data_IF_096691022850
#
_entry.id   IF_096691022850
#
_cell.length_a   1.000
_cell.length_b   1.000
_cell.length_c   1.000
_cell.angle_alpha   90.00
_cell.angle_beta   90.00
_cell.angle_gamma   90.00
#
_symmetry.space_group_name_H-M   'P 1'
#
loop_
_entity.id
_entity.type
_entity.pdbx_description
1 polymer ?
#
# COMPACT_ATOMS: atom_id res chain seq x y z
N UNK A 1 73.93 14.87 60.32
CA UNK A 1 73.57 15.23 61.50
C UNK A 1 72.00 14.84 60.84
N UNK A 2 71.52 13.79 61.83
CA UNK A 2 70.11 14.01 62.03
C UNK A 2 68.52 13.63 61.49
N UNK A 3 68.20 12.38 61.24
CA UNK A 3 66.90 12.22 61.52
C UNK A 3 65.82 13.05 61.31
N UNK A 4 64.68 12.53 60.92
CA UNK A 4 63.94 11.51 61.63
C UNK A 4 62.49 12.02 61.09
N UNK A 5 61.66 11.15 60.96
CA UNK A 5 60.18 10.93 61.00
C UNK A 5 59.07 11.88 59.54
N UNK A 6 58.28 11.06 59.02
CA UNK A 6 57.16 10.44 58.51
C UNK A 6 55.85 10.94 58.75
N UNK A 7 55.83 11.72 57.74
CA UNK A 7 53.80 11.60 57.38
C UNK A 7 53.26 11.28 55.95
N UNK A 8 52.36 10.09 55.76
CA UNK A 8 51.47 9.70 54.77
C UNK A 8 50.32 11.26 54.08
N UNK A 9 50.35 11.49 53.54
CA UNK A 9 49.32 11.49 52.91
C UNK A 9 49.06 12.20 50.99
N UNK A 10 48.84 10.87 50.98
CA UNK A 10 47.95 10.72 49.31
C UNK A 10 48.09 11.92 48.39
N UNK A 11 48.95 12.56 47.82
CA UNK A 11 48.62 13.45 46.64
C UNK A 11 48.83 12.93 45.50
N UNK A 12 48.09 12.80 44.48
CA UNK A 12 47.49 13.00 43.10
C UNK A 12 47.13 11.51 42.51
N UNK A 13 45.65 11.24 42.94
CA UNK A 13 44.77 10.36 42.16
C UNK A 13 44.47 11.53 40.81
N UNK A 14 45.43 10.86 39.70
CA UNK A 14 45.00 11.25 38.35
C UNK A 14 43.50 11.08 38.27
N UNK A 15 43.56 12.29 37.78
CA UNK A 15 41.91 12.36 36.67
C UNK A 15 42.12 12.06 35.64
N UNK A 16 41.97 11.39 35.43
CA UNK A 16 41.95 10.75 34.10
C UNK A 16 40.82 10.92 33.41
N UNK A 17 40.27 12.10 33.23
CA UNK A 17 38.74 12.17 31.79
C UNK A 17 39.25 11.43 30.98
N UNK A 18 38.18 10.30 31.32
CA UNK A 18 37.91 9.51 30.42
C UNK A 18 36.80 9.99 29.31
N UNK A 19 37.77 10.69 27.84
CA UNK A 19 36.50 11.37 27.13
C UNK A 19 36.49 9.73 26.29
N UNK A 20 35.08 9.62 26.76
CA UNK A 20 34.52 8.52 26.05
C UNK A 20 34.05 9.56 24.61
N UNK A 21 34.99 9.56 23.43
CA UNK A 21 34.21 9.88 22.01
C UNK A 21 33.39 8.68 21.73
N UNK A 22 32.66 9.46 21.57
CA UNK A 22 30.92 8.42 21.11
C UNK A 22 31.69 8.52 19.57
N UNK A 23 32.20 7.15 19.24
CA UNK A 23 32.17 7.25 17.75
C UNK A 23 30.99 6.94 16.98
N UNK A 24 30.28 8.23 16.39
CA UNK A 24 29.16 7.97 15.54
C UNK A 24 29.36 6.91 14.73
N UNK A 25 28.67 5.43 14.72
CA UNK A 25 28.96 4.39 13.27
C UNK A 25 28.08 4.64 12.25
N UNK A 26 28.72 5.37 11.87
CA UNK A 26 27.51 5.72 10.50
C UNK A 26 26.99 5.05 9.43
N UNK A 27 26.01 5.06 9.79
CA UNK A 27 25.07 3.99 8.60
C UNK A 27 25.95 3.54 7.28
N UNK A 28 26.53 2.32 7.00
CA UNK A 28 27.32 2.30 5.62
C UNK A 28 26.23 1.80 5.01
N UNK A 29 26.26 2.59 3.98
CA UNK A 29 25.97 2.76 2.57
C UNK A 29 26.05 1.90 2.07
N UNK A 30 25.14 0.27 1.41
CA UNK A 30 25.51 -0.45 0.46
C UNK A 30 24.87 -0.55 -0.80
N UNK A 31 23.87 0.36 -1.02
CA UNK A 31 23.29 0.10 -2.03
C UNK A 31 23.25 1.70 -2.82
N UNK A 32 22.72 1.86 -4.17
CA UNK A 32 22.77 3.40 -4.53
C UNK A 32 21.55 3.44 -5.19
N UNK A 33 20.50 2.55 -4.81
CA UNK A 33 19.10 3.44 -4.62
C UNK A 33 18.86 4.08 -3.67
N UNK A 34 18.26 5.57 -3.71
CA UNK A 34 17.91 6.44 -2.76
C UNK A 34 16.96 7.16 -2.56
N UNK A 35 16.81 7.70 -1.26
CA UNK A 35 15.42 8.05 -1.28
C UNK A 35 14.65 9.44 -2.28
N UNK A 36 15.30 10.34 -2.98
CA UNK A 36 15.08 10.85 -3.97
C UNK A 36 14.94 11.02 -4.91
N UNK A 37 15.84 9.64 -5.59
CA UNK A 37 15.80 8.93 -7.17
C UNK A 37 14.87 7.87 -7.07
N UNK A 38 14.33 6.84 -6.40
CA UNK A 38 13.75 5.78 -6.27
C UNK A 38 12.64 5.99 -5.71
N UNK A 39 12.99 6.10 -4.21
CA UNK A 39 11.77 5.54 -3.34
C UNK A 39 10.96 6.74 -3.40
N UNK A 40 10.80 7.81 -3.79
CA UNK A 40 9.96 8.99 -2.98
C UNK A 40 8.71 8.51 -4.30
N UNK A 41 9.26 8.75 -5.10
CA UNK A 41 8.27 7.99 -6.95
C UNK A 41 7.18 6.82 -6.29
N UNK A 42 7.85 6.19 -5.62
CA UNK A 42 6.74 4.95 -5.05
C UNK A 42 5.90 5.26 -4.18
N UNK A 43 6.16 5.85 -2.95
CA UNK A 43 5.42 6.60 -1.88
C UNK A 43 4.65 6.99 -2.68
N UNK A 44 5.04 8.38 -3.65
CA UNK A 44 4.57 9.47 -4.08
C UNK A 44 3.13 8.38 -5.04
N UNK A 45 2.68 7.69 -5.51
CA UNK A 45 2.32 6.87 -6.39
C UNK A 45 1.44 6.07 -5.19
N UNK A 46 1.97 5.23 -4.56
CA UNK A 46 1.71 4.20 -3.98
C UNK A 46 0.64 4.33 -2.29
N UNK A 47 1.84 5.32 -1.56
CA UNK A 47 1.45 5.21 -0.07
C UNK A 47 1.15 7.00 0.37
N UNK A 48 1.32 8.38 -0.52
CA UNK A 48 1.07 9.59 0.08
C UNK A 48 -0.45 9.53 0.00
N UNK A 49 -0.91 8.98 -0.57
CA UNK A 49 -2.89 9.39 -0.52
C UNK A 49 -2.89 8.73 0.34
N UNK A 50 -2.80 8.08 1.55
CA UNK A 50 -2.88 8.13 2.96
C UNK A 50 -1.66 9.03 3.94
N UNK A 51 -0.88 9.02 3.37
CA UNK A 51 0.58 9.46 4.41
C UNK A 51 1.41 10.42 3.61
N UNK A 52 0.50 11.31 3.92
CA UNK A 52 0.56 12.81 3.81
C UNK A 52 0.58 13.69 4.44
N UNK A 53 0.84 15.27 4.64
CA UNK A 53 0.65 16.01 5.76
C UNK A 53 -1.48 16.39 5.40
N UNK A 54 -1.53 16.49 6.84
CA UNK A 54 -2.86 16.26 6.45
C UNK A 54 -4.50 15.25 6.45
N UNK A 55 -3.10 14.38 6.00
CA UNK A 55 -3.44 12.78 5.84
C UNK A 55 -3.66 11.98 6.73
N UNK A 56 -4.16 10.61 7.10
CA UNK A 56 -4.87 9.92 8.12
C UNK A 56 -3.63 9.44 9.25
N UNK A 57 -2.79 9.48 8.63
CA UNK A 57 -1.48 8.52 9.33
C UNK A 57 -0.35 9.57 9.60
N UNK A 58 0.62 9.24 9.46
CA UNK A 58 1.84 10.26 9.44
C UNK A 58 2.41 10.10 7.78
N UNK A 59 3.19 11.29 7.45
CA UNK A 59 3.88 11.90 6.20
C UNK A 59 4.75 10.94 5.89
N UNK A 60 4.67 10.88 4.72
CA UNK A 60 5.91 10.29 4.24
C UNK A 60 6.55 10.70 2.54
N UNK A 61 6.21 12.33 2.78
CA UNK A 61 6.48 12.69 1.87
C UNK A 61 7.89 13.19 1.04
N UNK A 62 8.39 13.66 2.96
CA UNK A 62 9.93 13.82 3.05
C UNK A 62 10.72 13.24 3.30
N UNK A 63 11.91 13.24 3.47
CA UNK A 63 13.04 12.42 3.98
C UNK A 63 13.40 12.25 5.33
N UNK A 64 12.91 13.28 5.74
CA UNK A 64 13.07 13.02 7.35
C UNK A 64 11.95 12.85 7.95
N UNK A 65 10.93 12.79 7.52
CA UNK A 65 9.96 12.05 8.24
C UNK A 65 8.91 10.87 7.53
N UNK A 66 10.13 10.33 6.70
CA UNK A 66 9.85 8.87 6.48
C UNK A 66 11.47 7.94 7.08
N UNK A 67 12.17 8.72 7.23
CA UNK A 67 13.70 7.93 7.69
C UNK A 67 13.27 6.93 9.13
N UNK A 68 12.98 7.95 10.24
CA UNK A 68 12.56 7.31 11.40
C UNK A 68 11.74 6.04 11.11
N UNK A 69 11.09 5.63 10.31
CA UNK A 69 10.11 4.48 9.87
C UNK A 69 10.29 3.42 8.75
N UNK A 70 11.59 4.03 8.06
CA UNK A 70 12.42 2.59 7.78
C UNK A 70 11.76 1.16 7.62
N UNK A 71 12.32 1.14 8.97
CA UNK A 71 12.47 -0.34 8.99
C UNK A 71 10.77 -0.61 8.96
N UNK A 72 9.69 -0.05 9.84
CA UNK A 72 8.40 -0.31 9.81
C UNK A 72 8.12 -0.49 8.43
N UNK A 73 8.21 0.50 7.86
CA UNK A 73 7.93 0.47 5.88
C UNK A 73 8.28 -1.01 5.55
N UNK A 74 9.65 -1.50 6.05
CA UNK A 74 10.26 -2.43 5.28
C UNK A 74 9.13 -3.91 5.51
N UNK A 75 9.05 -3.95 6.57
CA UNK A 75 7.99 -5.13 7.27
C UNK A 75 6.71 -4.78 7.06
N UNK A 76 6.16 -3.62 6.85
CA UNK A 76 4.74 -3.74 6.01
C UNK A 76 4.67 -4.24 4.62
N UNK A 77 5.30 -3.28 4.01
CA UNK A 77 5.14 -3.97 2.57
C UNK A 77 6.06 -5.86 2.48
N UNK A 78 6.35 -5.99 3.30
CA UNK A 78 6.73 -7.13 2.84
C UNK A 78 5.89 -8.42 2.89
N UNK A 79 4.94 -7.84 4.50
CA UNK A 79 4.03 -8.51 4.77
C UNK A 79 2.67 -8.14 4.07
N UNK A 80 2.97 -7.29 2.79
CA UNK A 80 1.80 -7.18 2.27
C UNK A 80 0.33 -6.53 2.73
N UNK A 81 0.71 -5.66 4.13
CA UNK A 81 -0.27 -5.14 4.54
C UNK A 81 -0.49 -3.38 4.08
N UNK A 82 0.42 -3.33 3.42
CA UNK A 82 0.35 -1.62 2.70
C UNK A 82 1.23 -1.67 1.28
N UNK A 83 0.65 -1.38 0.70
CA UNK A 83 -0.57 -0.34 0.52
C UNK A 83 -2.25 -1.33 1.02
N UNK A 84 -3.08 -0.76 1.57
CA UNK A 84 -4.09 -1.51 1.97
C UNK A 84 -4.80 -2.23 0.72
N UNK A 85 -4.74 -3.29 -0.04
CA UNK A 85 -5.37 -3.43 -1.52
C UNK A 85 -6.79 -4.22 -0.91
N UNK A 86 -6.32 -5.01 -0.10
CA UNK A 86 -7.73 -6.25 0.72
C UNK A 86 -7.88 -7.61 -0.64
N UNK A 87 -7.56 -7.31 -1.68
CA UNK A 87 -7.13 -8.58 -2.53
C UNK A 87 -6.12 -9.38 -2.81
N UNK A 88 -6.29 -10.33 -2.88
CA UNK A 88 -5.30 -11.65 -3.40
C UNK A 88 -4.50 -11.67 -4.41
N UNK A 89 -3.21 -11.40 -4.94
CA UNK A 89 -2.86 -11.21 -5.94
C UNK A 89 -3.03 -12.27 -6.77
N UNK A 90 -3.05 -12.58 -7.95
CA UNK A 90 -2.96 -13.77 -9.17
C UNK A 90 -4.70 -14.11 -8.96
N UNK A 91 -5.97 -13.42 -8.19
CA UNK A 91 -7.17 -13.89 -7.88
C UNK A 91 -8.10 -12.68 -8.85
N UNK A 92 -8.10 -12.78 -10.01
CA UNK A 92 -8.66 -11.36 -10.64
C UNK A 92 -7.56 -10.39 -11.24
N UNK A 93 -8.25 -9.54 -12.25
CA UNK A 93 -6.60 -8.64 -12.59
C UNK A 93 -7.83 -7.34 -12.36
N UNK A 94 -7.32 -6.67 -11.86
CA UNK A 94 -7.65 -5.17 -11.12
C UNK A 94 -6.83 -4.02 -12.04
N UNK A 95 -7.42 -2.73 -12.52
CA UNK A 95 -6.82 -1.76 -13.27
C UNK A 95 -6.68 -0.63 -12.24
N UNK A 96 -6.95 -0.78 -11.21
CA UNK A 96 -6.72 -0.05 -10.07
C UNK A 96 -6.25 -0.65 -8.62
N UNK A 97 -5.13 -1.76 -8.80
CA UNK A 97 -4.72 -2.28 -8.13
C UNK A 97 -3.49 -1.86 -7.71
N UNK A 98 -3.40 -1.09 -6.60
CA UNK A 98 -2.42 -0.57 -5.75
C UNK A 98 -1.21 -1.01 -4.91
N UNK A 99 -1.22 -2.39 -4.79
CA UNK A 99 -0.45 -3.24 -4.29
C UNK A 99 0.82 -3.33 -5.05
N UNK A 100 2.02 -2.95 -4.45
CA UNK A 100 3.19 -3.02 -4.90
C UNK A 100 3.56 -4.27 -5.92
N UNK A 101 4.29 -3.62 -6.74
CA UNK A 101 5.14 -4.56 -7.51
C UNK A 101 6.22 -5.61 -6.93
N UNK A 102 6.49 -6.52 -7.75
CA UNK A 102 7.90 -7.29 -6.76
C UNK A 102 9.01 -6.51 -6.99
N UNK A 103 9.01 -5.72 -7.99
CA UNK A 103 10.45 -4.55 -8.00
C UNK A 103 10.37 -3.65 -6.98
N UNK A 104 8.96 -2.94 -7.24
CA UNK A 104 9.18 -1.76 -6.35
C UNK A 104 9.45 -2.22 -4.52
N UNK A 105 8.79 -3.56 -4.45
CA UNK A 105 9.04 -4.00 -2.84
C UNK A 105 10.21 -4.47 -2.80
N UNK A 106 11.35 -4.68 -4.01
CA UNK A 106 12.81 -5.18 -3.77
C UNK A 106 13.40 -3.74 -3.56
N UNK A 107 13.09 -2.63 -4.46
CA UNK A 107 13.55 -1.42 -4.59
C UNK A 107 13.82 -0.69 -2.81
N UNK A 108 12.44 -0.84 -2.34
CA UNK A 108 12.16 -0.52 -0.84
C UNK A 108 13.08 -1.32 0.06
N UNK A 109 13.17 -2.59 0.03
CA UNK A 109 14.06 -3.59 0.77
C UNK A 109 14.77 -3.22 0.84
N UNK A 110 15.92 -3.34 -0.40
CA UNK A 110 17.13 -2.69 -0.90
C UNK A 110 17.73 -1.72 -0.30
N UNK A 111 16.48 -0.92 -0.14
CA UNK A 111 17.07 0.95 0.04
C UNK A 111 17.34 0.78 1.87
N UNK A 112 16.17 0.33 2.66
CA UNK A 112 16.27 0.08 3.97
C UNK A 112 17.41 -0.93 4.08
N UNK A 113 17.60 -2.17 3.60
CA UNK A 113 18.94 -2.81 4.55
C UNK A 113 19.99 -1.77 3.82
N UNK A 114 19.71 -0.89 2.34
CA UNK A 114 21.36 -0.47 1.99
C UNK A 114 21.52 0.63 3.08
N UNK A 115 21.34 1.14 4.27
CA UNK A 115 21.70 2.00 5.11
C UNK A 115 20.44 3.19 4.96
N UNK A 116 19.24 3.16 3.94
CA UNK A 116 18.08 4.37 4.09
C UNK A 116 19.10 5.90 3.29
N UNK A 117 19.73 5.70 2.63
CA UNK A 117 20.45 6.99 2.43
C UNK A 117 19.60 8.02 1.14
N UNK A 118 19.63 8.85 1.56
CA UNK A 118 18.72 10.14 0.89
C UNK A 118 18.86 10.73 -0.45
N UNK A 119 20.00 10.61 -1.03
CA UNK A 119 20.25 11.00 -2.36
C UNK A 119 20.23 12.87 -2.69
N UNK A 120 20.18 13.02 -4.13
CA UNK A 120 20.60 14.42 -3.94
C UNK A 120 18.59 14.99 -4.25
N UNK A 121 19.01 16.40 -3.58
CA UNK A 121 17.56 17.14 -3.79
C UNK A 121 17.10 17.50 -5.46
N UNK A 122 17.84 17.49 -5.92
CA UNK A 122 17.57 17.55 -7.90
C UNK A 122 16.78 16.38 -8.14
N UNK A 123 16.81 15.25 -7.64
CA UNK A 123 16.51 13.97 -8.29
C UNK A 123 15.15 14.03 -7.73
N UNK A 124 14.49 14.79 -6.34
CA UNK A 124 13.47 14.02 -6.17
C UNK A 124 12.43 15.43 -7.26
N UNK A 125 10.98 13.88 -7.45
CA UNK A 125 10.61 14.49 -8.18
C UNK A 125 9.02 15.49 -7.72
N UNK A 126 8.61 16.53 -8.59
CA UNK A 126 7.49 17.26 -8.08
C UNK A 126 6.61 16.54 -7.00
N UNK A 127 6.05 17.08 -5.52
CA UNK A 127 5.47 16.40 -4.70
C UNK A 127 3.62 16.76 -5.34
N UNK A 128 3.46 15.31 -4.80
CA UNK A 128 1.83 15.33 -5.35
C UNK A 128 1.01 16.52 -4.67
N UNK A 129 -0.25 17.05 -4.72
CA UNK A 129 -1.02 17.80 -4.46
C UNK A 129 -2.30 17.02 -4.25
N UNK A 130 -2.17 17.17 -3.00
CA UNK A 130 -4.19 16.70 -2.74
C UNK A 130 -5.20 17.80 -2.54
N UNK A 131 -6.22 17.32 -3.31
CA UNK A 131 -7.35 18.04 -3.21
C UNK A 131 -8.47 17.08 -2.24
N UNK A 132 -9.02 18.23 -1.01
CA UNK A 132 -10.02 17.66 -0.22
C UNK A 132 -11.18 16.62 -1.27
N UNK A 133 -11.36 15.56 0.55
CA UNK A 133 -12.30 14.62 0.29
C UNK A 133 -13.51 15.32 -0.34
N UNK A 134 -14.28 15.38 -1.52
CA UNK A 134 -15.32 14.85 -1.81
C UNK A 134 -16.26 13.84 -1.95
N UNK A 135 -16.54 13.26 -0.71
CA UNK A 135 -16.98 11.84 -0.45
C UNK A 135 -18.01 11.66 -1.88
N UNK A 136 -16.96 10.56 -2.64
CA UNK A 136 -17.85 9.93 -3.73
C UNK A 136 -18.86 9.07 -3.66
N UNK A 137 -20.18 9.32 -3.47
CA UNK A 137 -21.22 7.96 -3.82
C UNK A 137 -20.87 7.02 -4.17
N UNK A 138 -20.92 5.85 -3.32
CA UNK A 138 -20.94 4.50 -3.76
C UNK A 138 -21.17 4.33 -5.39
N UNK A 139 -20.08 3.26 -6.10
CA UNK A 139 -20.88 3.43 -7.82
C UNK A 139 -22.30 2.46 -7.57
N UNK A 140 -23.13 3.12 -8.90
CA UNK A 140 -24.46 1.97 -8.98
C UNK A 140 -23.99 1.02 -9.33
N UNK A 141 -25.02 -0.17 -8.81
CA UNK A 141 -24.95 -1.78 -8.98
C UNK A 141 -25.33 -2.68 -8.98
N UNK A 142 -25.75 -4.12 -9.14
CA UNK A 142 -26.41 -5.55 -8.83
C UNK A 142 -25.70 -5.66 -7.04
N UNK A 143 -26.51 -5.25 -5.85
CA UNK A 143 -26.78 -5.83 -4.66
C UNK A 143 -26.41 -7.12 -4.97
N UNK A 144 -25.47 -8.26 -4.35
CA UNK A 144 -25.50 -9.95 -3.65
C UNK A 144 -25.00 -10.44 -3.05
N UNK A 145 -25.81 -10.81 -2.67
CA UNK A 145 -25.20 -11.55 -1.15
C UNK A 145 -26.00 -13.03 -1.53
N UNK A 146 -24.93 -13.90 -0.56
CA UNK A 146 -25.13 -15.56 -0.48
C UNK A 146 -24.81 -15.82 -1.69
N UNK A 147 -25.16 -17.65 -2.61
CA UNK A 147 -25.46 -17.89 -3.83
C UNK A 147 -26.30 -16.58 -4.65
N UNK A 148 -25.67 -16.05 -5.81
CA UNK A 148 -27.10 -15.48 -6.34
C UNK A 148 -27.00 -15.61 -7.74
N UNK A 149 -28.30 -15.78 -8.34
CA UNK A 149 -28.52 -16.10 -9.83
C UNK A 149 -28.87 -15.04 -10.68
N UNK A 150 -28.04 -14.82 -11.75
CA UNK A 150 -28.05 -13.44 -12.76
C UNK A 150 -29.76 -13.51 -13.36
N UNK A 151 -30.27 -13.47 -13.53
CA UNK A 151 -31.42 -13.21 -13.91
C UNK A 151 -31.68 -12.79 -15.25
N UNK A 152 -30.48 -12.05 -15.77
CA UNK A 152 -29.68 -11.33 -16.95
C UNK A 152 -28.86 -10.98 -16.89
N UNK A 153 -28.21 -10.77 -18.31
CA UNK A 153 -26.85 -10.80 -18.72
C UNK A 153 -26.36 -9.38 -18.01
N UNK A 154 -25.18 -9.59 -17.69
CA UNK A 154 -24.37 -8.44 -17.24
C UNK A 154 -23.06 -8.22 -17.47
N UNK A 155 -22.59 -7.08 -18.33
CA UNK A 155 -21.02 -6.85 -18.47
C UNK A 155 -20.42 -6.54 -16.61
N UNK A 156 -19.61 -7.41 -16.40
CA UNK A 156 -18.99 -6.93 -15.03
C UNK A 156 -18.00 -6.06 -15.26
N UNK A 157 -18.08 -4.95 -14.90
CA UNK A 157 -16.74 -3.76 -14.95
C UNK A 157 -15.88 -3.81 -13.45
N UNK A 158 -16.30 -4.14 -12.16
CA UNK A 158 -16.20 -4.08 -11.07
C UNK A 158 -16.96 -4.76 -9.90
N UNK A 159 -16.31 -5.08 -8.94
CA UNK A 159 -17.12 -5.18 -7.56
C UNK A 159 -16.96 -4.09 -6.11
N UNK A 160 -17.68 -4.45 -5.62
CA UNK A 160 -17.38 -2.98 -4.12
C UNK A 160 -17.75 -3.83 -3.12
N UNK A 161 -17.03 -4.23 -2.26
CA UNK A 161 -17.61 -5.09 -0.94
C UNK A 161 -18.41 -3.77 -0.30
N UNK A 162 -19.71 -3.93 -0.29
CA UNK A 162 -20.40 -2.87 0.55
C UNK A 162 -20.85 -2.96 2.24
N UNK A 163 -21.19 -4.35 2.17
CA UNK A 163 -21.09 -4.92 3.80
C UNK A 163 -19.85 -6.10 3.99
N UNK A 164 -19.16 -6.26 4.33
CA UNK A 164 -17.93 -7.24 4.55
C UNK A 164 -17.41 -7.19 5.75
N UNK A 165 -17.46 -7.98 6.99
CA UNK A 165 -16.83 -7.94 8.45
C UNK A 165 -15.42 -7.62 8.22
N UNK A 166 -14.91 -6.50 9.30
CA UNK A 166 -13.69 -6.59 9.41
C UNK A 166 -12.99 -8.33 9.76
N UNK A 167 -11.60 -8.21 9.05
CA UNK A 167 -11.11 -9.37 9.27
C UNK A 167 -11.37 -10.76 8.45
N UNK A 168 -12.85 -10.83 8.03
CA UNK A 168 -13.62 -11.49 6.80
C UNK A 168 -12.84 -11.80 5.71
N UNK A 169 -12.57 -13.38 5.22
CA UNK A 169 -12.12 -13.57 3.98
C UNK A 169 -12.61 -14.16 3.17
N UNK A 170 -13.03 -14.00 1.92
CA UNK A 170 -14.06 -14.79 1.26
C UNK A 170 -13.59 -14.57 -0.64
N UNK A 171 -14.02 -15.66 -1.20
CA UNK A 171 -13.25 -15.86 -2.42
C UNK A 171 -14.88 -15.67 -3.25
N UNK A 172 -15.08 -14.94 -3.91
CA UNK A 172 -15.88 -14.87 -5.05
C UNK A 172 -15.77 -14.94 -6.16
N UNK A 173 -16.82 -15.98 -6.92
CA UNK A 173 -16.37 -16.59 -8.24
C UNK A 173 -17.60 -16.93 -9.11
N UNK A 174 -17.93 -16.83 -10.23
CA UNK A 174 -18.73 -16.96 -10.78
C UNK A 174 -18.77 -17.92 -11.86
N UNK A 175 -19.64 -18.93 -11.79
CA UNK A 175 -20.01 -20.34 -12.38
C UNK A 175 -20.94 -19.58 -13.55
N UNK A 176 -20.15 -20.09 -14.52
CA UNK A 176 -21.32 -19.97 -15.91
C UNK A 176 -21.98 -21.24 -16.33
N UNK A 177 -22.99 -20.55 -16.86
CA UNK A 177 -24.17 -21.66 -17.15
C UNK A 177 -23.42 -23.03 -18.22
N UNK A 178 -22.34 -22.62 -19.34
CA UNK A 178 -22.01 -23.73 -19.65
C UNK A 178 -21.13 -24.57 -18.78
N UNK A 179 -20.42 -24.11 -17.33
CA UNK A 179 -20.09 -24.94 -16.29
C UNK A 179 -18.68 -24.30 -16.15
N UNK A 180 -17.89 -23.41 -16.91
CA UNK A 180 -16.64 -22.59 -16.38
C UNK A 180 -16.76 -21.64 -15.22
N UNK A 181 -15.64 -21.62 -14.42
CA UNK A 181 -15.69 -21.28 -13.47
C UNK A 181 -14.82 -19.48 -13.84
N UNK A 182 -15.55 -18.78 -13.07
CA UNK A 182 -14.91 -17.06 -13.79
C UNK A 182 -14.04 -16.83 -12.19
N UNK A 183 -13.21 -16.41 -11.29
CA UNK A 183 -12.62 -16.06 -10.52
C UNK A 183 -12.77 -14.42 -10.76
N UNK A 184 -13.35 -13.65 -9.32
CA UNK A 184 -14.33 -12.58 -9.58
C UNK A 184 -12.98 -11.99 -8.69
N UNK A 185 -13.22 -11.94 -7.14
CA UNK A 185 -12.53 -11.23 -6.28
C UNK A 185 -12.24 -12.39 -5.35
N UNK A 186 -11.26 -11.98 -4.44
CA UNK A 186 -10.89 -12.58 -3.36
C UNK A 186 -10.11 -11.44 -1.94
N UNK A 187 -11.10 -11.68 -1.19
CA UNK A 187 -10.66 -10.55 -0.33
C UNK A 187 -9.78 -11.58 0.80
N UNK A 188 -8.89 -11.37 1.74
CA UNK A 188 -8.52 -11.90 2.17
C UNK A 188 -8.30 -11.00 3.80
N UNK A 189 -8.41 -11.35 5.41
CA UNK A 189 -8.75 -10.21 6.21
C UNK A 189 -8.92 -9.17 5.90
N UNK A 190 -10.02 -8.91 4.89
CA UNK A 190 -10.23 -7.37 4.84
C UNK A 190 -10.64 -6.00 5.81
N UNK A 191 -10.46 -5.35 5.51
CA UNK A 191 -10.79 -4.06 6.20
C UNK A 191 -11.54 -2.88 5.80
N UNK A 192 -12.92 -2.63 6.40
CA UNK A 192 -13.82 -2.12 5.90
C UNK A 192 -13.73 -0.67 5.96
N UNK A 193 -12.79 -0.17 6.57
CA UNK A 193 -12.40 1.22 6.69
C UNK A 193 -11.29 1.51 5.27
N UNK A 194 -10.86 0.71 4.75
CA UNK A 194 -10.01 0.81 3.66
C UNK A 194 -11.22 0.43 2.41
N UNK A 195 -12.00 0.04 2.03
CA UNK A 195 -13.01 -0.29 1.39
C UNK A 195 -13.06 0.73 -0.22
N UNK A 196 -12.57 0.17 -1.17
CA UNK A 196 -13.00 0.76 -2.68
C UNK A 196 -13.36 -0.37 -3.46
N UNK A 197 -13.69 0.04 -4.28
CA UNK A 197 -14.13 -0.77 -5.41
C UNK A 197 -12.90 -1.57 -6.33
N UNK A 198 -13.21 -2.65 -6.82
CA UNK A 198 -12.41 -3.57 -7.40
C UNK A 198 -12.59 -3.25 -8.77
N UNK A 199 -12.26 -2.87 -9.52
CA UNK A 199 -12.38 -2.46 -11.23
C UNK A 199 -11.65 -3.64 -11.99
N UNK A 200 -12.02 -4.06 -12.76
CA UNK A 200 -11.26 -5.78 -13.53
C UNK A 200 -10.97 -4.31 -14.98
N UNK A 201 -9.52 -5.56 -15.04
CA UNK A 201 -8.76 -4.75 -16.36
C UNK A 201 -9.46 -5.02 -17.35
N UNK A 202 -10.42 -5.94 -17.31
CA UNK A 202 -11.18 -6.25 -18.85
C UNK A 202 -12.41 -6.94 -18.19
N UNK A 203 -13.59 -6.17 -18.54
CA UNK A 203 -15.01 -6.62 -18.31
C UNK A 203 -15.15 -7.97 -18.76
N UNK A 204 -15.96 -8.58 -17.45
CA UNK A 204 -16.35 -9.78 -17.93
C UNK A 204 -17.65 -9.69 -18.32
N UNK A 205 -17.85 -10.79 -19.72
CA UNK A 205 -19.44 -10.88 -19.57
C UNK A 205 -19.91 -12.24 -18.77
N UNK A 206 -20.97 -11.89 -18.12
CA UNK A 206 -21.78 -12.76 -17.37
C UNK A 206 -23.24 -13.38 -18.09
N UNK A 207 -22.90 -14.37 -18.76
CA UNK A 207 -24.65 -14.49 -19.22
C UNK A 207 -25.55 -14.77 -18.22
N UNK A 208 -27.32 -14.82 -18.25
CA UNK A 208 -28.16 -14.93 -18.21
C UNK A 208 -27.66 -16.30 -17.11
N UNK A 209 -28.08 -16.36 -16.17
CA UNK A 209 -28.07 -17.94 -15.05
C UNK A 209 -26.60 -18.21 -14.50
N UNK A 210 -25.86 -17.48 -14.68
CA UNK A 210 -24.53 -17.20 -13.96
C UNK A 210 -24.90 -16.89 -12.61
N UNK A 211 -24.29 -18.20 -11.64
CA UNK A 211 -24.30 -17.88 -10.52
C UNK A 211 -23.12 -17.39 -9.34
N UNK A 212 -23.23 -16.44 -9.05
CA UNK A 212 -22.36 -15.87 -8.39
C UNK A 212 -22.19 -16.12 -6.95
N UNK A 213 -20.60 -16.69 -6.69
CA UNK A 213 -20.91 -17.68 -5.25
C UNK A 213 -19.73 -16.77 -4.53
N UNK A 214 -20.04 -17.01 -2.90
CA UNK A 214 -18.92 -17.02 -1.92
C UNK A 214 -18.77 -15.47 -1.66
N UNK A 215 -20.34 -15.46 -1.56
CA UNK A 215 -20.41 -13.76 -0.97
C UNK A 215 -21.45 -14.61 0.54
N UNK A 216 -20.73 -14.58 1.64
CA UNK A 216 -21.73 -14.73 2.72
C UNK A 216 -23.28 -14.44 3.27
N UNK A 217 -24.19 -14.70 3.40
CA UNK A 217 -25.38 -14.23 3.36
C UNK A 217 -25.53 -12.77 4.26
N UNK A 218 -24.83 -12.55 5.17
CA UNK A 218 -24.87 -11.59 6.42
C UNK A 218 -23.93 -10.25 5.36
N UNK A 219 -23.14 -10.62 4.29
CA UNK A 219 -21.97 -9.78 3.73
C UNK A 219 -22.63 -9.35 2.03
N UNK A 220 -22.68 -8.20 1.79
CA UNK A 220 -23.19 -7.80 0.50
C UNK A 220 -21.64 -7.05 -0.46
N UNK A 221 -22.14 -7.62 -1.74
CA UNK A 221 -21.17 -6.88 -2.76
C UNK A 221 -21.95 -6.38 -3.68
N UNK A 222 -21.54 -4.90 -4.14
CA UNK A 222 -22.27 -4.70 -5.60
C UNK A 222 -21.20 -5.32 -6.77
N UNK A 223 -21.94 -5.98 -7.70
CA UNK A 223 -21.65 -6.16 -8.97
C UNK A 223 -21.62 -4.77 -9.65
N UNK A 224 -20.89 -3.92 -10.33
CA UNK A 224 -20.94 -2.53 -10.60
C UNK A 224 -20.76 -3.09 -12.74
N UNK A 225 -21.59 -2.67 -12.99
CA UNK A 225 -22.07 -3.32 -14.64
C UNK A 225 -20.96 -2.27 -15.71
N UNK A 226 -20.08 -2.70 -16.53
CA UNK A 226 -19.56 -1.69 -17.67
C UNK A 226 -21.05 -0.66 -18.19
N UNK A 227 -20.20 0.32 -17.84
CA UNK A 227 -21.56 1.52 -18.73
C UNK A 227 -21.34 1.16 -19.96
N UNK A 228 -22.04 1.42 -20.63
CA UNK A 228 -22.02 1.83 -22.64
C UNK A 228 -21.74 2.93 -22.18
N UNK A 229 -20.73 3.18 -22.48
CA UNK A 229 -20.24 4.14 -22.56
C UNK A 229 -20.32 4.51 -24.13
N UNK A 230 -21.24 5.19 -24.81
CA UNK A 230 -21.40 5.58 -26.06
C UNK A 230 -20.44 5.76 -26.23
N UNK A 231 -19.79 5.36 -27.57
CA UNK A 231 -18.46 5.65 -28.11
C UNK A 231 -18.53 6.92 -28.69
N UNK A 232 -17.95 7.72 -27.65
CA UNK A 232 -17.72 9.22 -27.59
C UNK A 232 -16.54 9.69 -28.29
N UNK A 233 -16.28 9.61 -29.69
CA UNK A 233 -14.99 10.54 -30.15
C UNK A 233 -13.76 10.44 -30.28
N UNK A 234 -13.06 9.77 -31.08
CA UNK A 234 -11.56 10.08 -31.16
C UNK A 234 -11.77 11.79 -31.70
N UNK A 235 -10.79 12.67 -30.36
CA UNK A 235 -10.78 13.50 -30.96
C UNK A 235 -9.21 13.50 -31.65
N UNK A 236 -9.14 13.56 -33.16
CA UNK A 236 -8.15 14.12 -33.80
C UNK A 236 -9.14 15.28 -33.96
N UNK A 237 -8.14 16.20 -34.01
CA UNK A 237 -8.24 17.17 -34.37
C UNK A 237 -8.17 18.91 -33.62
N UNK A 238 -6.21 19.52 -33.85
CA UNK A 238 -6.06 21.29 -34.14
C UNK A 238 -5.80 21.06 -32.54
N UNK A 239 -5.10 21.73 -32.13
CA UNK A 239 -4.03 22.64 -32.54
C UNK A 239 -2.85 23.13 -31.97
#
# INVERSE_FOLDING_TARGET
>A
MKCLILFISFGLILSICSISFVTEAHDVITTKITFSREISRIFYERCVSCHHDGGSVFSLMAYPEVRPWAVAIKEEVLSRRMPPWGAVKGFGEFRNDQALTSEQLELITQWVEGGVPEGEAQDLPPQPKFAGDSGTPGPDGLVVSGDFKLDRALKLDGLWPQKVTDDESLQVIAELPTGNVEPLLWLYEYKSKYGHPFLLRTPIDLPAGTIVRGVPPQSSIVLIPATLTPATEAQDTQR
#
